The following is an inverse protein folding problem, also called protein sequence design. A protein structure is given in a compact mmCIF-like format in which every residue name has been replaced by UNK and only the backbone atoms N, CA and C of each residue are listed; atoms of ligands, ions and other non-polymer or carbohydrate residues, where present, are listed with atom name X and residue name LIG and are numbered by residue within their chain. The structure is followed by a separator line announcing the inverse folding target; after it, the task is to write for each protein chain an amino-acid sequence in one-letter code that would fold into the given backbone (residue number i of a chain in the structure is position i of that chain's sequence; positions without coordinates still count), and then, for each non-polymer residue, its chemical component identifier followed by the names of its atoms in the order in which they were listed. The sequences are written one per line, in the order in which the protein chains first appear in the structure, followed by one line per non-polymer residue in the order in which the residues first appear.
data_IF_505183837264
#
_entry.id   IF_505183837264
#
_cell.length_a   1.000
_cell.length_b   1.000
_cell.length_c   1.000
_cell.angle_alpha   90.00
_cell.angle_beta   90.00
_cell.angle_gamma   90.00
#
_symmetry.space_group_name_H-M   'P 1'
#
loop_
_entity.id
_entity.type
_entity.pdbx_description
1 polymer ?
#
# COMPACT_ATOMS: atom_id res chain seq x y z
N UNK A 1 30.29 12.12 14.67
CA UNK A 1 29.66 11.56 13.36
C UNK A 1 28.60 12.77 13.14
N UNK A 2 28.29 13.64 12.10
CA UNK A 2 27.12 14.03 11.70
C UNK A 2 26.55 12.86 10.92
N UNK A 3 25.45 12.55 11.53
CA UNK A 3 24.46 11.88 10.95
C UNK A 3 24.07 12.32 10.19
N UNK A 4 24.20 11.71 8.62
CA UNK A 4 23.84 12.65 7.58
C UNK A 4 22.05 12.31 7.39
N UNK A 5 21.28 13.00 7.46
CA UNK A 5 19.69 13.65 7.43
C UNK A 5 19.23 12.77 6.13
N UNK A 6 19.06 11.59 5.68
CA UNK A 6 18.05 12.27 4.66
C UNK A 6 16.59 12.56 4.29
N UNK A 7 16.33 13.51 3.70
CA UNK A 7 15.58 14.00 2.99
C UNK A 7 14.68 13.72 1.97
N UNK A 8 13.60 13.43 2.74
CA UNK A 8 12.74 12.84 1.39
C UNK A 8 11.54 13.54 0.60
N UNK A 9 11.31 13.38 -0.40
CA UNK A 9 9.93 14.38 -1.36
C UNK A 9 9.09 13.76 -1.38
N UNK A 10 7.67 14.96 -0.70
CA UNK A 10 6.18 14.49 -0.79
C UNK A 10 5.90 13.93 -1.99
N UNK A 11 5.34 13.06 -2.12
CA UNK A 11 4.45 12.48 -3.16
C UNK A 11 3.98 13.66 -4.45
N UNK A 12 3.49 14.99 -3.32
CA UNK A 12 2.33 15.66 -4.08
C UNK A 12 3.39 17.19 -3.97
N UNK A 13 4.68 17.37 -4.37
CA UNK A 13 5.82 17.89 -4.71
C UNK A 13 5.68 19.19 -3.92
N UNK A 14 4.72 18.97 -2.57
CA UNK A 14 4.89 20.05 -1.36
C UNK A 14 6.00 19.98 -0.40
N UNK A 15 7.66 20.06 -1.10
CA UNK A 15 8.29 19.68 0.12
C UNK A 15 9.15 18.58 0.19
N UNK A 16 10.02 18.93 0.82
CA UNK A 16 10.85 17.64 1.07
C UNK A 16 10.66 17.81 3.21
N UNK A 17 10.58 16.73 3.48
CA UNK A 17 10.97 16.61 5.23
C UNK A 17 11.82 15.45 5.33
N UNK A 18 12.33 15.42 6.50
CA UNK A 18 13.73 13.83 7.37
C UNK A 18 12.56 12.66 7.24
N UNK A 19 13.44 11.60 6.45
CA UNK A 19 12.98 10.65 6.23
C UNK A 19 12.32 10.61 7.89
N UNK A 20 11.28 9.79 8.12
CA UNK A 20 10.59 9.07 9.08
C UNK A 20 10.91 7.88 9.28
N UNK A 21 11.92 7.32 10.22
CA UNK A 21 12.07 5.35 10.15
C UNK A 21 11.03 5.22 10.67
N UNK A 22 10.19 5.91 12.17
CA UNK A 22 9.42 5.06 12.45
C UNK A 22 8.01 4.72 12.23
N UNK A 23 7.55 5.98 11.15
CA UNK A 23 6.73 5.31 9.95
C UNK A 23 6.93 4.31 9.29
N UNK A 24 8.14 3.70 8.92
CA UNK A 24 8.36 3.09 7.81
C UNK A 24 8.37 1.85 8.97
N UNK A 25 8.83 1.60 9.93
CA UNK A 25 8.71 0.64 11.05
C UNK A 25 7.55 -0.11 11.23
N UNK A 26 6.43 1.16 11.87
CA UNK A 26 4.97 0.88 11.53
C UNK A 26 4.45 0.36 10.27
N UNK A 27 5.05 0.57 9.69
CA UNK A 27 4.33 -0.18 8.29
C UNK A 27 4.84 -1.46 7.66
N UNK A 28 5.88 -1.34 7.96
CA UNK A 28 6.52 -2.56 7.87
C UNK A 28 6.30 -3.77 8.84
N UNK A 29 5.71 -3.19 10.17
CA UNK A 29 5.56 -4.27 11.26
C UNK A 29 4.13 -4.33 10.86
N UNK A 30 3.08 -3.57 10.64
CA UNK A 30 1.68 -3.92 10.01
C UNK A 30 1.91 -5.05 9.01
N UNK A 31 2.55 -4.89 8.02
CA UNK A 31 2.89 -5.87 7.32
C UNK A 31 3.22 -7.19 7.24
N UNK A 32 3.62 -7.28 8.59
CA UNK A 32 4.33 -8.46 9.28
C UNK A 32 3.24 -9.00 10.28
N UNK A 33 2.17 -8.40 10.36
CA UNK A 33 1.45 -8.80 11.85
C UNK A 33 0.30 -9.81 11.11
N UNK A 34 0.65 -11.05 12.34
CA UNK A 34 -0.30 -12.24 11.92
C UNK A 34 0.24 -13.42 10.98
N UNK A 35 1.17 -13.11 10.42
CA UNK A 35 2.18 -14.18 9.80
C UNK A 35 3.20 -14.82 10.05
N UNK A 36 3.87 -15.86 10.06
CA UNK A 36 4.31 -16.78 10.99
C UNK A 36 5.75 -16.82 10.29
N UNK A 37 6.68 -16.94 10.87
CA UNK A 37 7.90 -17.33 10.06
C UNK A 37 8.68 -16.02 9.07
N UNK A 38 8.06 -14.79 9.26
CA UNK A 38 8.88 -13.59 9.04
C UNK A 38 9.64 -12.22 9.79
N UNK A 39 10.47 -11.75 9.66
CA UNK A 39 10.93 -10.48 10.31
C UNK A 39 10.59 -8.88 9.58
N UNK A 40 10.62 -8.22 10.54
CA UNK A 40 10.13 -6.97 9.88
C UNK A 40 11.54 -6.22 9.79
N UNK A 41 12.54 -6.42 10.49
CA UNK A 41 13.56 -5.75 10.72
C UNK A 41 14.80 -6.72 9.66
N UNK A 42 14.15 -7.82 8.95
CA UNK A 42 14.87 -8.17 7.78
C UNK A 42 14.23 -7.32 6.63
N UNK A 43 13.17 -6.55 6.47
CA UNK A 43 13.22 -6.27 5.67
C UNK A 43 13.68 -4.80 5.73
N UNK A 44 12.88 -4.36 6.64
CA UNK A 44 13.87 -3.16 6.96
C UNK A 44 15.48 -2.84 7.02
N UNK A 45 16.38 -3.98 7.42
CA UNK A 45 17.67 -3.81 7.02
C UNK A 45 18.01 -4.06 5.28
N UNK A 46 17.01 -4.81 4.81
CA UNK A 46 17.00 -4.74 3.20
C UNK A 46 17.24 -3.40 2.51
N UNK A 47 16.53 -2.97 2.91
CA UNK A 47 15.43 -1.53 2.33
C UNK A 47 16.10 -0.41 2.77
N UNK A 48 17.07 -0.50 3.94
CA UNK A 48 17.78 0.58 4.45
C UNK A 48 18.89 0.87 3.50
N UNK A 49 19.56 0.04 3.60
CA UNK A 49 20.72 -0.08 2.59
C UNK A 49 20.47 0.78 1.51
N UNK A 50 19.45 0.74 0.26
CA UNK A 50 19.01 1.49 -0.30
C UNK A 50 18.21 2.75 -0.30
N UNK A 51 18.43 3.80 0.82
CA UNK A 51 17.70 4.69 0.81
C UNK A 51 18.80 5.77 0.68
N UNK A 52 18.42 6.73 -0.07
CA UNK A 52 19.36 7.99 -0.46
C UNK A 52 18.63 9.23 -0.22
N UNK A 53 19.41 10.41 -0.17
CA UNK A 53 18.92 11.83 0.07
C UNK A 53 17.70 11.97 -1.14
N UNK A 54 17.30 12.96 -0.87
CA UNK A 54 15.91 13.14 -2.03
C UNK A 54 15.27 12.42 -2.41
N UNK A 55 15.19 10.98 -2.30
CA UNK A 55 14.24 10.21 -2.61
C UNK A 55 13.00 10.38 -1.95
N UNK A 56 11.86 9.65 -3.58
CA UNK A 56 10.68 10.16 -3.09
C UNK A 56 9.80 9.19 -1.98
N UNK A 57 8.67 9.45 -1.60
CA UNK A 57 8.01 8.43 -0.73
C UNK A 57 7.26 7.25 -1.58
N UNK A 58 7.63 7.58 -2.53
CA UNK A 58 7.03 6.54 -3.87
C UNK A 58 8.33 5.34 -3.56
N UNK A 59 9.52 5.98 -4.06
CA UNK A 59 10.97 5.09 -4.24
C UNK A 59 11.03 4.29 -2.98
N UNK A 60 10.48 5.14 -1.83
CA UNK A 60 9.97 4.00 -0.64
C UNK A 60 9.50 3.16 -0.64
N UNK A 61 8.71 3.46 -0.45
CA UNK A 61 7.53 2.69 -0.72
C UNK A 61 7.74 1.06 -1.46
N UNK A 62 8.31 1.60 -2.97
CA UNK A 62 8.75 0.11 -4.10
C UNK A 62 9.84 -0.07 -3.44
N UNK A 63 10.95 0.16 -2.84
CA UNK A 63 12.51 -0.47 -1.97
C UNK A 63 11.34 -1.24 -1.19
N UNK A 64 10.73 -1.05 0.08
CA UNK A 64 10.27 -1.91 0.66
C UNK A 64 9.64 -3.40 0.10
N UNK A 65 8.69 -2.67 -0.96
CA UNK A 65 8.13 -4.12 -1.50
C UNK A 65 9.09 -4.97 -2.20
N UNK A 66 10.04 -4.22 -2.84
CA UNK A 66 11.08 -5.03 -3.42
C UNK A 66 11.90 -6.03 -2.16
N UNK A 67 11.95 -5.11 -1.51
CA UNK A 67 13.13 -5.59 -0.14
C UNK A 67 12.08 -6.97 0.42
N UNK A 68 10.85 -6.86 0.43
CA UNK A 68 10.15 -8.07 0.99
C UNK A 68 9.86 -9.02 -0.06
N UNK A 69 9.87 -8.74 -1.33
CA UNK A 69 9.72 -9.99 -2.22
C UNK A 69 11.12 -10.50 -2.59
N UNK A 70 12.25 -9.85 -2.99
CA UNK A 70 13.54 -10.63 -2.48
C UNK A 70 14.16 -11.68 -1.52
N UNK A 71 13.02 -11.79 -0.33
CA UNK A 71 12.95 -12.47 0.95
C UNK A 71 12.45 -13.69 0.75
N UNK A 72 11.45 -13.47 -0.76
CA UNK A 72 10.38 -15.02 -0.92
C UNK A 72 11.31 -16.03 -1.44
N UNK A 73 11.80 -17.15 -0.50
CA UNK A 73 12.45 -18.16 -0.45
C UNK A 73 11.38 -19.86 -0.45
N UNK A 74 11.96 -20.83 -0.86
CA UNK A 74 11.49 -21.90 -0.57
C UNK A 74 11.57 -22.37 1.29
N UNK A 75 12.41 -21.59 1.75
CA UNK A 75 12.84 -21.83 3.53
C UNK A 75 11.80 -20.53 3.71
N UNK A 76 11.61 -19.24 3.44
CA UNK A 76 10.79 -18.48 3.91
C UNK A 76 9.44 -17.99 2.66
N UNK A 77 8.51 -18.85 2.95
CA UNK A 77 7.60 -18.38 1.36
C UNK A 77 6.72 -17.54 2.25
N UNK A 78 6.14 -16.83 3.37
CA UNK A 78 5.62 -16.13 3.92
C UNK A 78 6.10 -15.04 3.56
N UNK A 79 6.99 -14.54 3.16
CA UNK A 79 7.22 -13.17 2.70
C UNK A 79 6.65 -12.60 1.55
N UNK A 80 6.35 -13.66 1.11
CA UNK A 80 4.81 -13.18 -0.26
C UNK A 80 3.55 -12.43 -0.08
N UNK A 81 2.99 -12.43 1.67
CA UNK A 81 1.96 -11.87 1.91
C UNK A 81 2.74 -10.63 2.35
N UNK A 82 3.40 -10.60 3.11
CA UNK A 82 4.57 -9.20 3.50
C UNK A 82 4.59 -8.22 2.38
N UNK A 83 5.57 -8.48 1.39
CA UNK A 83 5.38 -8.30 -0.18
C UNK A 83 3.77 -7.71 -0.74
N UNK A 84 3.09 -8.47 -0.94
CA UNK A 84 1.73 -8.28 -1.22
C UNK A 84 0.86 -7.13 -0.27
N UNK A 85 0.90 -7.10 1.33
CA UNK A 85 0.53 -6.25 2.18
C UNK A 85 0.81 -4.94 1.80
N UNK A 86 2.40 -4.67 1.64
CA UNK A 86 3.30 -3.46 1.01
C UNK A 86 2.91 -2.55 0.28
N UNK A 87 2.86 -3.55 -0.85
CA UNK A 87 2.02 -3.32 -2.18
C UNK A 87 0.50 -2.75 -2.18
N UNK A 88 -0.45 -3.60 -1.19
CA UNK A 88 -1.46 -3.24 -0.79
C UNK A 88 -1.66 -1.50 -0.66
N UNK A 89 -0.99 -1.66 0.29
CA UNK A 89 -0.92 0.17 1.20
C UNK A 89 -0.19 1.02 0.06
N UNK A 90 0.61 0.52 -0.77
CA UNK A 90 1.11 1.70 -1.77
C UNK A 90 -0.44 2.02 -2.86
N UNK A 91 -1.22 0.87 -3.05
CA UNK A 91 -2.35 0.78 -4.11
C UNK A 91 -3.39 2.14 -3.05
N UNK A 92 -3.25 1.62 -1.97
CA UNK A 92 -4.76 2.44 -1.17
C UNK A 92 -4.53 3.64 -0.92
N UNK A 93 -3.10 4.22 -0.90
CA UNK A 93 -2.23 5.44 -0.61
C UNK A 93 -2.85 6.26 -2.28
N UNK A 94 -2.20 5.40 -3.26
CA UNK A 94 -2.45 6.21 -4.52
C UNK A 94 -4.15 6.43 -5.01
N UNK A 95 -5.13 5.40 -4.83
CA UNK A 95 -6.52 5.68 -4.93
C UNK A 95 -7.05 6.51 -4.17
N UNK A 96 -6.83 5.93 -2.68
CA UNK A 96 -7.63 6.79 -1.64
C UNK A 96 -6.85 7.88 -0.70
N UNK A 97 -5.30 7.77 -0.87
CA UNK A 97 -4.89 8.94 -0.13
C UNK A 97 -4.75 8.53 1.32
N UNK A 98 -5.04 7.30 1.71
CA UNK A 98 -4.97 6.64 2.92
C UNK A 98 -4.59 5.07 3.19
N UNK A 99 -4.31 4.91 4.19
CA UNK A 99 -3.62 3.10 4.13
C UNK A 99 -4.66 2.14 5.00
N UNK A 100 -5.36 3.07 5.94
CA UNK A 100 -6.51 2.32 6.49
C UNK A 100 -7.61 1.90 6.58
N UNK A 101 -8.23 3.30 5.78
CA UNK A 101 -9.78 3.45 5.53
C UNK A 101 -10.46 3.39 3.96
N UNK A 102 -11.13 3.38 3.94
CA UNK A 102 -11.51 2.47 2.20
C UNK A 102 -13.28 3.63 2.28
N UNK A 103 -13.06 4.61 1.66
CA UNK A 103 -14.42 5.16 1.19
C UNK A 103 -15.42 4.30 0.81
N UNK A 104 -16.63 4.74 1.08
CA UNK A 104 -17.86 4.36 1.22
C UNK A 104 -18.03 3.90 -0.46
N UNK A 105 -18.25 2.54 -0.86
CA UNK A 105 -18.46 2.60 -2.63
C UNK A 105 -19.15 3.64 -3.31
N UNK A 106 -20.20 4.41 -2.75
CA UNK A 106 -21.12 5.32 -3.59
C UNK A 106 -20.69 6.09 -3.70
N UNK A 107 -19.54 6.75 -2.60
CA UNK A 107 -18.59 8.02 -3.09
C UNK A 107 -17.19 7.60 -3.91
N UNK A 108 -17.23 6.47 -3.40
CA UNK A 108 -15.80 6.34 -4.47
C UNK A 108 -16.60 6.72 -6.09
N UNK A 109 -17.73 5.86 -6.21
CA UNK A 109 -18.13 5.40 -7.25
C UNK A 109 -18.80 7.03 -7.97
N UNK A 110 -19.27 7.87 -7.32
CA UNK A 110 -19.65 9.22 -7.41
C UNK A 110 -18.44 10.29 -7.66
N UNK A 111 -16.87 9.76 -7.03
CA UNK A 111 -16.02 10.71 -7.17
C UNK A 111 -15.46 10.76 -9.09
N UNK A 112 -15.43 8.49 -8.98
CA UNK A 112 -15.01 8.03 -10.08
C UNK A 112 -16.14 9.27 -11.66
N UNK A 113 -17.37 8.93 -11.28
CA UNK A 113 -18.03 8.95 -12.23
C UNK A 113 -17.57 10.73 -12.59
N UNK A 114 -17.67 11.96 -11.52
CA UNK A 114 -17.59 13.35 -11.70
C UNK A 114 -15.75 13.33 -12.16
N UNK A 115 -14.83 12.17 -12.24
CA UNK A 115 -13.74 12.45 -12.96
C UNK A 115 -13.56 11.77 -14.42
N UNK A 116 -14.72 11.06 -14.66
CA UNK A 116 -15.05 10.64 -16.09
C UNK A 116 -14.06 9.27 -16.08
N UNK A 117 -14.40 8.66 -14.89
CA UNK A 117 -13.02 7.91 -15.22
C UNK A 117 -14.18 6.37 -15.17
N UNK A 118 -15.81 6.56 -14.56
CA UNK A 118 -16.49 5.50 -14.72
C UNK A 118 -17.83 6.68 -15.46
N UNK A 119 -18.48 5.79 -16.36
CA UNK A 119 -19.54 6.12 -16.86
C UNK A 119 -21.05 6.28 -16.39
N UNK A 120 -21.36 7.21 -16.56
CA UNK A 120 -22.63 7.99 -15.20
C UNK A 120 -23.94 7.03 -14.81
N UNK A 121 -24.15 6.66 -15.90
CA UNK A 121 -25.12 5.29 -16.17
C UNK A 121 -25.27 4.50 -15.48
N UNK A 122 -23.95 4.24 -14.47
CA UNK A 122 -23.89 3.28 -12.82
C UNK A 122 -24.69 4.16 -12.31
N UNK A 123 -24.42 5.26 -12.09
CA UNK A 123 -25.41 6.27 -10.81
C UNK A 123 -26.76 6.16 -11.13
N UNK A 124 -27.09 6.15 -12.56
CA UNK A 124 -28.91 6.55 -12.65
C UNK A 124 -29.33 4.87 -12.72
N UNK A 125 -28.82 3.55 -13.14
CA UNK A 125 -28.93 2.11 -12.85
C UNK A 125 -29.15 1.95 -11.71
N UNK A 126 -28.63 2.31 -10.29
CA UNK A 126 -28.37 1.53 -9.32
C UNK A 126 -27.94 3.29 -8.57
N UNK A 127 -29.29 2.81 -7.13
CA UNK A 127 -29.44 4.31 -6.52
C UNK A 127 -28.19 3.78 -5.20
N UNK A 128 -28.40 4.82 -4.40
CA UNK A 128 -27.52 4.71 -2.97
C UNK A 128 -27.63 3.63 -2.20
N UNK A 129 -29.05 3.45 -2.09
CA UNK A 129 -29.37 1.93 -1.13
C UNK A 129 -29.09 0.52 -1.38
N UNK A 130 -28.88 0.49 -2.95
CA UNK A 130 -28.41 -0.50 -3.41
C UNK A 130 -26.57 -0.62 -3.36
N UNK A 131 -25.96 0.31 -3.26
CA UNK A 131 -24.48 0.81 -2.72
C UNK A 131 -24.49 0.08 -1.53
N UNK A 132 -25.00 0.74 -0.76
CA UNK A 132 -24.82 0.27 0.95
C UNK A 132 -25.45 -0.64 1.02
N UNK A 133 -26.23 -1.65 0.08
CA UNK A 133 -25.82 -3.71 0.20
C UNK A 133 -24.64 -3.87 -0.43
N UNK A 134 -24.29 -2.91 -1.50
CA UNK A 134 -22.99 -3.54 -1.85
C UNK A 134 -21.89 -3.69 -0.90
N UNK A 135 -21.46 -2.82 -0.35
CA UNK A 135 -20.72 -2.61 0.76
C UNK A 135 -21.10 -3.59 1.77
N UNK A 136 -22.06 -3.47 2.01
CA UNK A 136 -22.30 -5.06 3.62
C UNK A 136 -21.45 -6.60 2.43
N UNK A 137 -21.28 -6.63 1.42
CA UNK A 137 -20.62 -7.87 1.15
C UNK A 137 -19.11 -7.45 0.17
N UNK A 138 -18.81 -6.56 0.56
CA UNK A 138 -16.99 -6.55 0.34
C UNK A 138 -16.80 -6.45 2.04
N UNK A 139 -15.64 -7.58 2.11
CA UNK A 139 -14.86 -7.81 2.87
C UNK A 139 -13.14 -7.56 2.36
N UNK A 140 -12.93 -6.60 3.23
CA UNK A 140 -12.30 -5.74 3.00
C UNK A 140 -10.62 -6.62 4.22
N UNK A 141 -10.65 -7.42 4.45
CA UNK A 141 -9.82 -8.48 5.40
C UNK A 141 -9.42 -9.43 4.27
N UNK A 142 -9.94 -9.90 3.43
CA UNK A 142 -9.31 -10.62 1.93
C UNK A 142 -8.56 -9.93 1.65
N UNK A 143 -8.52 -8.91 1.47
CA UNK A 143 -7.26 -8.30 0.21
C UNK A 143 -6.10 -8.66 1.23
N UNK A 144 -5.84 -8.98 2.33
CA UNK A 144 -4.29 -9.67 3.10
C UNK A 144 -4.38 -10.58 2.86
N UNK A 145 -5.21 -11.71 2.36
CA UNK A 145 -4.78 -13.35 1.60
C UNK A 145 -4.54 -13.36 0.16
N UNK A 146 -4.02 -12.16 -0.58
CA UNK A 146 -3.59 -12.04 -1.81
C UNK A 146 -1.64 -12.03 -1.69
N UNK A 147 -1.32 -13.49 -2.15
CA UNK A 147 0.18 -13.55 -2.43
C UNK A 147 0.43 -12.15 -3.12
N UNK A 148 1.78 -11.86 -3.42
CA UNK A 148 2.26 -10.68 -4.14
C UNK A 148 2.23 -11.01 -5.22
N UNK A 149 2.49 -12.04 -6.11
CA UNK A 149 2.26 -12.52 -7.87
C UNK A 149 0.89 -12.17 -8.21
N UNK A 150 0.07 -12.93 -6.54
CA UNK A 150 -1.87 -12.50 -6.93
C UNK A 150 -2.01 -11.20 -7.31
N UNK A 151 -1.77 -10.72 -6.56
CA UNK A 151 -2.09 -8.98 -6.54
C UNK A 151 -1.53 -8.25 -7.64
N UNK A 152 -0.12 -8.63 -8.15
CA UNK A 152 0.61 -8.12 -9.19
C UNK A 152 -0.68 -8.65 -10.77
N UNK A 153 -0.65 -9.18 -10.88
CA UNK A 153 -1.97 -9.88 -11.38
C UNK A 153 -3.27 -9.00 -11.80
N UNK A 154 -3.79 -8.88 -10.80
CA UNK A 154 -4.96 -7.87 -10.66
C UNK A 154 -4.41 -6.53 -10.97
N UNK A 155 -2.82 -6.10 -10.61
CA UNK A 155 -2.85 -4.29 -11.13
C UNK A 155 -1.97 -4.03 -12.41
N UNK A 156 -1.76 -5.62 -12.74
CA UNK A 156 -0.70 -5.03 -14.04
C UNK A 156 -1.75 -4.97 -15.45
#
# INVERSE_FOLDING_TARGET
MNKEIINVKKRNGRGTEPLNIEKIHEMVEYACEDISSVSSSQVEMNSGLQFYDGMTTDEIQQILIKSASDLISLDNPNYQYVAARLLLYSLRKQIFRRLWDHPHIYTHVKKCVDQGVYDSEILNAYDKKDFDRMENWVNHERDYDFTYAGLRQVID
#
